data_IF_755450362282
#
_entry.id   IF_755450362282
#
_cell.length_a   1.000
_cell.length_b   1.000
_cell.length_c   1.000
_cell.angle_alpha   90.00
_cell.angle_beta   90.00
_cell.angle_gamma   90.00
#
_symmetry.space_group_name_H-M   'P 1'
#
loop_
_entity.id
_entity.type
_entity.pdbx_description
1 polymer ?
#
# COMPACT_ATOMS: atom_id res chain seq x y z
N UNK A 1 -4.37 19.18 -21.93
CA UNK A 1 -5.63 19.20 -23.28
C UNK A 1 -6.62 19.42 -22.18
N UNK A 2 -7.23 20.80 -23.09
CA UNK A 2 -8.91 21.40 -22.22
C UNK A 2 -10.17 21.17 -23.03
N UNK A 3 -11.11 20.67 -22.09
CA UNK A 3 -12.08 21.08 -22.37
C UNK A 3 -13.12 20.76 -21.74
N UNK A 4 -14.07 21.66 -22.02
CA UNK A 4 -15.36 21.88 -21.54
C UNK A 4 -16.94 21.36 -21.44
N UNK A 5 -17.39 20.88 -20.17
CA UNK A 5 -18.34 20.00 -19.85
C UNK A 5 -19.63 20.49 -19.19
N UNK A 6 -21.12 20.41 -20.01
CA UNK A 6 -22.06 20.68 -19.39
C UNK A 6 -22.96 19.86 -18.04
N UNK A 7 -23.39 20.86 -17.40
CA UNK A 7 -23.92 20.46 -16.12
C UNK A 7 -25.37 19.43 -16.33
N UNK A 8 -25.25 18.03 -15.32
CA UNK A 8 -26.24 17.39 -14.75
C UNK A 8 -26.35 17.97 -13.45
N UNK A 9 -27.58 17.80 -12.75
CA UNK A 9 -28.01 18.16 -11.55
C UNK A 9 -27.46 17.02 -10.33
N UNK A 10 -27.27 17.31 -9.28
CA UNK A 10 -26.97 16.08 -7.80
C UNK A 10 -28.48 15.70 -8.16
N UNK A 11 -27.90 14.41 -7.32
CA UNK A 11 -29.36 13.58 -6.51
C UNK A 11 -29.69 14.03 -4.94
N UNK A 12 -30.75 13.81 -4.66
CA UNK A 12 -31.25 14.47 -3.69
C UNK A 12 -30.86 13.54 -2.04
N UNK A 13 -31.00 14.47 -1.10
CA UNK A 13 -30.07 13.97 0.08
C UNK A 13 -31.45 12.51 1.11
N UNK A 14 -32.19 12.35 0.81
CA UNK A 14 -32.89 12.12 1.85
C UNK A 14 -32.65 10.14 2.18
N UNK A 15 -31.34 9.59 1.97
CA UNK A 15 -31.68 8.37 1.99
C UNK A 15 -30.23 8.08 2.96
N UNK A 16 -29.66 8.77 3.91
CA UNK A 16 -29.15 7.70 5.38
C UNK A 16 -29.79 7.63 6.52
N UNK A 17 -29.69 6.42 6.75
CA UNK A 17 -30.62 6.25 8.44
C UNK A 17 -29.69 6.30 9.31
N UNK A 18 -29.96 6.56 10.21
CA UNK A 18 -29.57 6.79 11.53
C UNK A 18 -28.82 5.35 12.53
N UNK A 19 -27.52 5.64 12.78
CA UNK A 19 -26.82 4.23 13.46
C UNK A 19 -25.72 3.90 13.41
N UNK A 20 -25.07 4.44 11.81
CA UNK A 20 -23.19 4.49 11.77
C UNK A 20 -22.36 5.36 11.97
N UNK A 21 -21.16 4.48 12.12
CA UNK A 21 -19.82 5.23 12.29
C UNK A 21 -19.88 6.83 11.18
N UNK A 22 -20.04 8.30 12.52
CA UNK A 22 -20.17 9.46 11.44
C UNK A 22 -19.34 9.13 10.51
N UNK A 23 -20.08 9.14 8.94
CA UNK A 23 -19.41 9.29 7.94
C UNK A 23 -18.34 10.78 7.52
N UNK A 24 -16.94 10.79 7.40
CA UNK A 24 -16.45 12.26 6.97
C UNK A 24 -17.50 12.97 6.25
N UNK A 25 -17.15 14.44 6.54
CA UNK A 25 -17.86 15.30 5.73
C UNK A 25 -17.92 15.39 4.22
N UNK A 26 -18.77 15.34 3.08
CA UNK A 26 -18.47 15.13 1.93
C UNK A 26 -17.76 16.03 1.26
N UNK A 27 -16.78 16.75 0.51
CA UNK A 27 -16.17 17.28 0.26
C UNK A 27 -17.00 17.82 -0.88
N UNK A 28 -17.86 18.98 -0.54
CA UNK A 28 -18.52 19.71 -1.49
C UNK A 28 -17.36 20.10 -2.52
N UNK A 29 -17.70 19.79 -3.98
CA UNK A 29 -16.42 20.68 -4.82
C UNK A 29 -17.32 21.81 -5.24
N UNK A 30 -16.73 22.90 -4.93
CA UNK A 30 -17.02 24.13 -5.60
C UNK A 30 -17.43 24.43 -6.71
N UNK A 31 -18.59 24.57 -6.82
CA UNK A 31 -18.74 25.39 -8.62
C UNK A 31 -18.21 26.22 -9.05
N UNK A 32 -17.17 25.42 -10.16
CA UNK A 32 -16.15 26.91 -10.49
C UNK A 32 -16.81 27.15 -11.74
N UNK A 33 -16.23 27.95 -12.19
CA UNK A 33 -16.89 28.96 -13.07
C UNK A 33 -15.99 28.58 -14.43
N UNK A 34 -17.21 28.71 -15.50
CA UNK A 34 -16.40 27.74 -16.61
C UNK A 34 -15.30 28.82 -17.28
N UNK A 35 -14.19 28.00 -17.69
CA UNK A 35 -12.87 28.58 -18.53
C UNK A 35 -11.48 29.01 -17.75
N UNK A 36 -11.95 28.74 -16.05
CA UNK A 36 -10.54 28.66 -15.40
C UNK A 36 -9.64 27.90 -15.66
N UNK A 37 -8.51 27.95 -15.90
CA UNK A 37 -7.51 26.93 -15.55
C UNK A 37 -7.73 26.05 -14.88
N UNK A 38 -7.47 24.88 -15.10
CA UNK A 38 -7.22 23.79 -14.22
C UNK A 38 -5.83 23.75 -14.08
N UNK A 39 -5.89 23.81 -12.77
CA UNK A 39 -4.73 23.37 -11.70
C UNK A 39 -4.32 21.82 -11.96
N UNK A 40 -3.06 21.58 -11.65
CA UNK A 40 -2.66 20.53 -11.62
C UNK A 40 -3.05 19.43 -10.58
N UNK A 41 -3.08 18.13 -11.01
CA UNK A 41 -3.55 17.24 -10.14
C UNK A 41 -2.71 16.14 -10.02
N UNK A 42 -2.40 15.84 -9.06
CA UNK A 42 -0.98 15.05 -8.32
C UNK A 42 -1.96 13.64 -7.54
N UNK A 43 -1.87 12.85 -8.40
CA UNK A 43 -1.97 11.20 -8.25
C UNK A 43 -0.92 10.33 -7.75
N UNK A 44 -0.81 9.68 -7.00
CA UNK A 44 -0.01 8.73 -6.52
C UNK A 44 -1.15 7.31 -6.71
N UNK A 45 -0.04 6.17 -6.85
CA UNK A 45 -0.56 5.16 -6.58
C UNK A 45 0.17 4.01 -5.92
N UNK A 46 -0.07 3.42 -4.91
CA UNK A 46 0.54 2.33 -4.30
C UNK A 46 -0.17 0.81 -4.24
N UNK A 47 1.04 0.01 -3.98
CA UNK A 47 0.52 -1.58 -4.19
C UNK A 47 1.73 -2.08 -3.23
N UNK A 48 1.21 -3.40 -2.66
CA UNK A 48 2.20 -4.18 -1.74
C UNK A 48 2.79 -5.40 -2.57
N UNK A 49 4.32 -5.20 -2.66
CA UNK A 49 4.95 -6.13 -3.39
C UNK A 49 5.65 -6.79 -2.27
N UNK A 50 5.50 -8.44 -2.67
CA UNK A 50 5.96 -10.05 -1.48
C UNK A 50 7.61 -9.87 -1.88
N UNK A 51 8.28 -8.81 -1.78
CA UNK A 51 9.60 -8.82 -1.54
C UNK A 51 10.29 -8.63 -0.29
N UNK A 52 10.84 -9.55 0.43
CA UNK A 52 10.95 -9.72 2.03
C UNK A 52 12.64 -9.48 2.24
N UNK A 53 12.55 -9.77 3.54
CA UNK A 53 13.78 -9.92 3.78
C UNK A 53 13.93 -10.72 5.28
N UNK A 54 14.83 -11.19 5.94
CA UNK A 54 15.01 -12.11 7.14
C UNK A 54 14.59 -10.99 8.21
N UNK A 55 14.15 -11.32 9.76
CA UNK A 55 13.85 -10.11 10.53
C UNK A 55 14.27 -11.79 11.96
N UNK A 56 14.00 -11.30 12.82
CA UNK A 56 13.92 -12.35 14.05
C UNK A 56 12.37 -12.85 14.20
N UNK A 57 12.29 -14.41 14.59
CA UNK A 57 11.94 -15.69 14.78
C UNK A 57 10.57 -15.47 15.44
N UNK A 58 10.77 -14.05 16.56
CA UNK A 58 9.84 -13.85 17.78
C UNK A 58 8.61 -12.87 17.11
N UNK A 59 7.38 -13.47 17.23
CA UNK A 59 6.71 -13.17 16.57
C UNK A 59 6.02 -11.41 16.75
N UNK A 60 6.16 -11.08 17.44
CA UNK A 60 6.21 -9.68 17.96
C UNK A 60 7.20 -8.91 17.56
N UNK A 61 8.80 -9.47 17.64
CA UNK A 61 9.81 -8.95 16.84
C UNK A 61 10.44 -8.67 15.48
N UNK A 62 10.62 -7.21 15.01
CA UNK A 62 11.31 -6.62 13.57
C UNK A 62 12.51 -6.36 13.67
N UNK A 63 12.93 -6.63 14.90
CA UNK A 63 14.98 -6.58 14.77
C UNK A 63 15.50 -7.48 14.12
N UNK A 64 16.87 -6.51 13.59
CA UNK A 64 17.57 -7.39 12.34
C UNK A 64 18.23 -8.49 13.23
N UNK A 65 18.39 -9.82 12.35
CA UNK A 65 19.36 -11.09 12.56
C UNK A 65 20.62 -10.45 12.92
N UNK A 66 21.11 -10.84 14.26
CA UNK A 66 22.83 -11.28 14.18
C UNK A 66 23.47 -11.64 13.23
N UNK A 67 23.00 -13.11 12.68
CA UNK A 67 23.54 -14.05 11.76
C UNK A 67 22.19 -14.38 10.91
N UNK A 68 22.66 -13.52 9.60
CA UNK A 68 21.56 -13.78 8.69
C UNK A 68 21.35 -14.96 7.52
N UNK A 69 22.96 -15.76 7.94
CA UNK A 69 23.69 -16.94 7.09
C UNK A 69 22.27 -18.26 7.38
N UNK A 70 22.33 -18.18 9.20
CA UNK A 70 21.98 -19.31 9.29
C UNK A 70 21.44 -18.98 11.07
N UNK A 71 20.96 -17.76 11.27
CA UNK A 71 20.56 -17.41 12.54
C UNK A 71 18.96 -16.98 12.29
N UNK A 72 18.35 -17.10 13.54
CA UNK A 72 17.16 -16.79 13.73
C UNK A 72 16.37 -16.20 14.70
N UNK A 73 17.16 -15.43 15.33
CA UNK A 73 16.68 -13.89 16.49
C UNK A 73 17.97 -13.26 16.71
N UNK A 74 17.26 -11.75 16.85
CA UNK A 74 17.62 -10.48 16.39
C UNK A 74 18.67 -10.92 17.99
N UNK A 75 20.13 -9.74 18.32
CA UNK A 75 20.52 -9.69 19.61
C UNK A 75 19.57 -9.81 20.88
N UNK A 76 18.71 -9.35 21.50
CA UNK A 76 17.81 -9.39 22.43
C UNK A 76 17.37 -10.45 22.88
N UNK A 77 17.62 -11.63 21.93
CA UNK A 77 16.79 -12.70 21.72
C UNK A 77 17.89 -13.97 21.39
N UNK A 78 18.83 -13.74 21.54
CA UNK A 78 20.02 -14.29 21.44
C UNK A 78 19.72 -15.57 22.19
N UNK A 79 19.79 -15.39 23.84
CA UNK A 79 19.24 -16.57 24.66
C UNK A 79 18.15 -17.51 24.46
N UNK A 80 17.66 -16.89 23.22
CA UNK A 80 16.47 -18.22 22.68
C UNK A 80 17.17 -19.27 22.20
N UNK A 81 18.15 -19.15 21.44
CA UNK A 81 18.88 -20.13 20.33
C UNK A 81 18.80 -21.39 21.28
N UNK A 82 19.95 -21.17 22.54
CA UNK A 82 19.69 -22.67 23.32
C UNK A 82 18.66 -22.96 23.68
N UNK A 83 17.40 -22.89 23.41
CA UNK A 83 15.77 -23.17 23.62
C UNK A 83 15.45 -23.86 22.77
N UNK A 84 14.42 -24.93 22.92
CA UNK A 84 13.93 -25.85 22.10
C UNK A 84 12.87 -24.75 20.70
N UNK A 85 13.04 -24.92 19.86
CA UNK A 85 12.62 -23.97 19.22
C UNK A 85 10.53 -24.06 19.06
N UNK A 86 10.14 -24.80 19.94
CA UNK A 86 8.55 -25.05 20.19
C UNK A 86 8.25 -24.48 21.65
N UNK A 87 6.91 -23.02 21.26
CA UNK A 87 6.69 -22.11 22.45
C UNK A 87 5.54 -22.56 23.27
N UNK A 88 5.02 -23.20 24.36
CA UNK A 88 6.35 -23.18 25.38
C UNK A 88 7.20 -24.17 25.96
N UNK A 89 7.67 -25.31 25.26
CA UNK A 89 8.24 -26.26 25.50
C UNK A 89 9.44 -26.29 26.27
N UNK A 90 10.05 -25.15 26.50
CA UNK A 90 11.32 -24.33 27.36
C UNK A 90 12.06 -25.45 27.85
N UNK A 91 12.42 -26.47 26.65
CA UNK A 91 13.41 -27.62 27.38
C UNK A 91 15.10 -26.94 26.62
N UNK A 92 16.00 -27.36 27.59
CA UNK A 92 17.01 -27.35 27.00
C UNK A 92 17.40 -27.94 25.69
N UNK A 93 17.69 -28.10 24.68
CA UNK A 93 18.01 -28.67 23.28
C UNK A 93 19.06 -29.68 23.36
N UNK A 94 20.31 -29.35 24.63
CA UNK A 94 21.33 -30.11 24.56
C UNK A 94 21.49 -31.16 26.07
N UNK A 95 19.83 -30.87 26.91
CA UNK A 95 19.59 -31.52 27.76
C UNK A 95 19.56 -32.93 27.51
N UNK A 96 19.04 -33.94 28.95
CA UNK A 96 18.51 -35.30 28.59
C UNK A 96 17.37 -35.12 28.03
N UNK A 97 17.21 -35.65 26.55
CA UNK A 97 15.63 -35.67 26.14
C UNK A 97 15.24 -36.94 26.59
N UNK A 98 13.14 -35.95 26.92
CA UNK A 98 12.69 -37.16 26.82
C UNK A 98 12.44 -38.18 26.15
N UNK A 99 11.36 -39.12 25.92
CA UNK A 99 11.22 -40.20 25.27
C UNK A 99 11.13 -39.12 23.42
N UNK A 100 11.42 -39.36 22.64
CA UNK A 100 10.98 -38.61 21.15
C UNK A 100 9.65 -38.87 20.82
N UNK A 101 8.69 -37.90 21.18
CA UNK A 101 7.34 -38.40 19.89
C UNK A 101 7.54 -38.59 18.76
N UNK A 102 7.11 -39.85 18.25
CA UNK A 102 7.55 -40.07 16.51
C UNK A 102 6.83 -39.10 16.00
N UNK A 103 6.88 -38.13 15.58
CA UNK A 103 6.45 -36.69 14.67
C UNK A 103 6.31 -37.79 13.08
N UNK A 104 4.97 -38.10 12.62
CA UNK A 104 4.24 -38.18 11.67
C UNK A 104 4.19 -37.10 10.40
N UNK A 105 4.25 -37.26 9.57
CA UNK A 105 4.76 -36.13 8.64
C UNK A 105 3.12 -36.00 8.01
N UNK A 106 2.81 -36.83 8.21
CA UNK A 106 1.00 -36.99 8.03
C UNK A 106 0.45 -36.29 9.24
N UNK A 107 0.37 -35.99 10.32
CA UNK A 107 0.09 -36.04 11.74
C UNK A 107 0.17 -34.44 11.70
N UNK A 108 -0.99 -33.39 12.43
CA UNK A 108 -0.76 -32.13 13.19
C UNK A 108 0.41 -31.92 13.92
N UNK A 109 1.16 -31.03 14.12
CA UNK A 109 1.66 -31.05 15.61
C UNK A 109 1.25 -31.61 16.63
N UNK A 110 1.32 -32.38 17.49
CA UNK A 110 0.75 -32.77 18.34
C UNK A 110 0.25 -31.77 19.66
N UNK A 111 -0.67 -31.88 20.30
CA UNK A 111 -0.90 -30.78 21.10
C UNK A 111 0.02 -31.02 22.50
N UNK A 112 0.54 -29.55 22.88
CA UNK A 112 1.52 -29.00 23.51
C UNK A 112 0.90 -28.70 24.99
N UNK A 113 1.03 -29.18 25.60
CA UNK A 113 0.26 -28.83 27.25
C UNK A 113 -1.11 -29.06 27.17
N UNK A 114 -1.93 -27.52 27.19
CA UNK A 114 -3.68 -27.09 26.54
C UNK A 114 -3.25 -26.45 25.41
N UNK A 115 -2.68 -26.29 24.27
CA UNK A 115 -2.30 -25.27 23.80
C UNK A 115 -2.59 -26.70 22.79
N UNK A 116 -3.37 -26.72 21.53
CA UNK A 116 -4.13 -27.68 20.56
C UNK A 116 -2.70 -27.54 19.46
N UNK A 117 -2.58 -28.79 18.97
CA UNK A 117 -1.55 -28.88 17.74
C UNK A 117 -1.43 -27.54 16.74
N UNK A 118 -2.04 -27.01 16.23
CA UNK A 118 -2.15 -26.15 15.27
C UNK A 118 -2.26 -24.82 15.16
N UNK A 119 -1.93 -24.16 17.06
CA UNK A 119 -1.84 -23.34 17.73
C UNK A 119 -0.69 -23.06 18.38
N UNK A 120 0.46 -24.38 18.03
CA UNK A 120 1.79 -24.12 18.51
C UNK A 120 2.48 -23.49 17.92
N UNK A 121 3.11 -22.21 18.66
CA UNK A 121 4.12 -21.59 17.53
C UNK A 121 5.03 -21.85 17.56
N UNK A 122 6.27 -21.88 16.57
CA UNK A 122 7.84 -22.34 16.56
C UNK A 122 8.59 -21.33 15.80
N UNK A 123 9.47 -21.24 16.44
CA UNK A 123 10.54 -20.08 15.96
C UNK A 123 12.09 -21.02 15.28
N UNK A 124 11.79 -22.09 14.55
CA UNK A 124 12.84 -23.28 13.86
C UNK A 124 12.79 -22.37 12.71
N UNK A 125 12.85 -21.63 12.08
CA UNK A 125 13.48 -20.67 11.51
C UNK A 125 12.95 -18.98 11.47
N UNK A 126 13.92 -18.08 11.26
CA UNK A 126 14.04 -16.76 11.03
C UNK A 126 12.46 -16.27 10.06
N UNK A 127 11.65 -15.17 10.81
CA UNK A 127 10.59 -14.97 10.06
C UNK A 127 10.82 -13.88 8.82
N UNK A 128 10.28 -13.56 8.22
CA UNK A 128 10.46 -12.51 6.92
C UNK A 128 9.38 -11.58 7.24
N UNK A 129 9.57 -10.19 6.29
CA UNK A 129 8.70 -9.14 6.39
C UNK A 129 7.36 -10.00 5.50
N UNK A 130 6.19 -9.11 5.58
CA UNK A 130 5.13 -9.55 4.65
C UNK A 130 5.45 -9.10 3.19
N UNK A 131 5.59 -7.53 3.10
CA UNK A 131 5.84 -6.79 1.95
C UNK A 131 6.64 -5.99 2.03
N UNK A 132 6.75 -5.23 0.61
CA UNK A 132 7.20 -3.93 0.81
C UNK A 132 6.25 -2.95 -0.08
N UNK A 133 5.56 -2.20 0.76
CA UNK A 133 4.86 -1.55 0.01
C UNK A 133 5.53 -0.31 -0.56
N UNK A 134 5.36 0.09 -1.95
CA UNK A 134 5.76 1.02 -2.99
C UNK A 134 4.70 1.94 -3.26
N UNK A 135 5.06 3.17 -3.35
CA UNK A 135 4.44 4.35 -4.04
C UNK A 135 4.82 5.23 -4.39
N UNK A 136 4.23 5.36 -5.99
CA UNK A 136 4.19 6.08 -7.23
C UNK A 136 3.87 7.13 -7.75
N UNK A 137 3.93 8.02 -8.04
CA UNK A 137 3.15 9.05 -9.62
C UNK A 137 2.66 8.10 -10.19
N UNK A 138 1.15 8.69 -10.83
CA UNK A 138 1.00 8.20 -12.22
C UNK A 138 1.30 8.23 -13.47
N UNK A 139 2.57 8.95 -13.05
CA UNK A 139 3.42 8.88 -14.19
C UNK A 139 4.14 7.52 -14.38
N UNK A 140 4.67 6.88 -12.90
CA UNK A 140 5.32 5.66 -12.61
C UNK A 140 6.42 6.26 -11.83
N UNK A 141 7.00 7.36 -11.97
CA UNK A 141 8.19 7.85 -10.90
C UNK A 141 8.16 7.57 -9.38
N UNK A 142 8.63 6.53 -9.30
CA UNK A 142 8.91 6.01 -7.39
C UNK A 142 8.72 7.49 -6.33
N UNK A 143 7.88 7.57 -5.38
CA UNK A 143 7.57 8.59 -4.62
C UNK A 143 8.84 7.81 -3.50
N UNK A 144 8.06 6.65 -3.14
CA UNK A 144 8.63 6.70 -1.63
C UNK A 144 8.63 4.99 -1.55
N UNK A 145 8.70 4.95 -0.18
CA UNK A 145 8.39 2.84 -0.07
C UNK A 145 8.42 2.45 1.70
N UNK A 146 7.84 1.53 1.84
CA UNK A 146 7.86 0.91 3.22
C UNK A 146 7.64 -0.34 3.46
N UNK A 147 8.27 -0.98 5.02
CA UNK A 147 8.23 -2.23 5.54
C UNK A 147 7.12 -2.28 5.67
N UNK A 148 6.05 -3.29 5.67
CA UNK A 148 5.13 -4.32 6.08
C UNK A 148 5.47 -5.53 6.42
N UNK A 149 5.24 -5.79 8.29
CA UNK A 149 5.93 -6.88 8.70
C UNK A 149 5.39 -7.94 8.94
N UNK A 150 4.36 -7.99 9.55
CA UNK A 150 3.38 -8.99 9.70
C UNK A 150 2.30 -9.39 8.79
N UNK A 151 1.59 -8.72 8.43
CA UNK A 151 0.40 -8.54 6.97
C UNK A 151 0.89 -6.92 6.61
N UNK A 152 -0.16 -6.59 5.32
CA UNK A 152 -0.11 -5.07 5.19
C UNK A 152 -1.31 -4.81 5.58
N UNK A 153 -1.28 -3.99 6.87
CA UNK A 153 -2.57 -3.37 7.58
C UNK A 153 -2.09 -1.85 7.74
N UNK A 154 -3.31 -1.16 7.30
CA UNK A 154 -4.20 -0.46 7.82
C UNK A 154 -3.27 0.85 8.69
N UNK A 155 -2.80 0.48 9.65
CA UNK A 155 -1.80 1.13 10.71
C UNK A 155 -0.31 1.25 10.31
N UNK A 156 0.33 0.22 9.73
CA UNK A 156 1.57 0.14 8.78
C UNK A 156 1.38 0.82 7.75
N UNK A 157 0.40 0.80 6.58
CA UNK A 157 0.40 1.84 5.44
C UNK A 157 0.13 3.12 5.91
N UNK A 158 -0.38 3.31 6.63
CA UNK A 158 -0.61 4.66 7.73
C UNK A 158 0.67 5.10 7.83
N UNK A 159 1.26 4.73 8.47
CA UNK A 159 2.86 4.92 9.31
C UNK A 159 4.17 5.03 8.06
N UNK A 160 3.48 4.45 6.83
CA UNK A 160 4.37 4.90 5.40
C UNK A 160 4.18 6.03 4.84
N UNK A 161 2.80 6.11 4.75
CA UNK A 161 2.22 7.39 3.90
C UNK A 161 3.10 8.50 4.84
N UNK A 162 2.31 8.42 6.39
CA UNK A 162 2.82 9.70 7.24
C UNK A 162 4.34 10.04 7.39
N UNK A 163 5.45 8.59 7.46
CA UNK A 163 6.57 9.37 7.21
C UNK A 163 6.99 9.73 5.91
N UNK A 164 6.91 9.51 4.92
CA UNK A 164 7.09 10.02 3.05
C UNK A 164 6.79 11.48 3.27
N UNK A 165 5.20 12.05 3.89
CA UNK A 165 5.69 13.24 3.64
C UNK A 165 5.20 13.97 5.56
N UNK A 166 6.21 13.38 6.10
CA UNK A 166 6.53 13.86 6.94
C UNK A 166 6.52 15.75 7.23
N UNK A 167 7.41 15.57 6.20
CA UNK A 167 8.33 17.71 6.23
C UNK A 167 7.41 18.14 5.06
N UNK A 168 6.93 17.50 4.13
CA UNK A 168 6.59 17.87 2.77
C UNK A 168 4.77 17.70 2.22
N UNK A 169 3.88 18.57 3.42
CA UNK A 169 2.86 18.53 3.77
C UNK A 169 1.89 19.15 2.72
N UNK A 170 2.66 20.27 1.82
CA UNK A 170 2.37 20.48 0.19
C UNK A 170 2.30 19.64 -0.67
N UNK A 171 3.21 18.61 -0.38
CA UNK A 171 3.65 17.78 -1.69
C UNK A 171 2.64 16.67 -1.62
N UNK A 172 1.68 16.56 -0.38
CA UNK A 172 0.80 15.22 -0.81
C UNK A 172 -0.16 15.10 -1.95
N UNK A 173 -0.05 14.51 -2.42
CA UNK A 173 -0.97 13.41 -3.01
C UNK A 173 -2.55 14.33 -3.05
N UNK A 174 -3.72 14.70 -4.16
CA UNK A 174 -4.95 14.96 -4.27
C UNK A 174 -5.27 13.98 -4.26
N UNK A 175 -5.11 12.95 -4.81
CA UNK A 175 -5.90 11.61 -5.24
C UNK A 175 -4.29 10.14 -4.75
N UNK A 176 -4.86 8.97 -4.13
CA UNK A 176 -4.10 8.34 -3.89
C UNK A 176 -5.26 6.79 -4.51
N UNK A 177 -4.99 6.61 -5.13
CA UNK A 177 -5.38 4.58 -5.69
C UNK A 177 -4.01 3.77 -4.66
N UNK A 178 -5.10 2.72 -4.36
CA UNK A 178 -4.80 1.62 -3.05
C UNK A 178 -5.65 0.67 -3.31
N UNK A 179 -5.61 -0.43 -3.86
CA UNK A 179 -6.62 -1.49 -3.42
C UNK A 179 -7.44 -1.71 -2.51
N UNK A 180 -6.74 -1.36 -1.17
CA UNK A 180 -7.68 -1.65 0.22
C UNK A 180 -7.94 0.16 0.88
N UNK A 181 -7.58 0.98 0.08
CA UNK A 181 -8.25 2.58 0.35
C UNK A 181 -9.54 2.53 1.39
N UNK A 182 -10.35 1.48 1.27
CA UNK A 182 -11.31 1.85 2.40
C UNK A 182 -11.20 1.12 3.73
N UNK A 183 -10.73 0.50 3.54
CA UNK A 183 -10.01 -0.13 4.56
C UNK A 183 -9.08 0.85 5.73
N UNK A 184 -8.03 1.13 4.96
CA UNK A 184 -7.03 2.74 5.43
C UNK A 184 -8.15 4.02 5.46
N UNK A 185 -8.68 4.39 4.84
CA UNK A 185 -9.71 5.59 4.95
C UNK A 185 -10.48 5.52 6.11
N UNK A 186 -11.21 3.88 6.36
CA UNK A 186 -11.97 3.97 7.70
C UNK A 186 -10.53 3.78 9.11
N UNK A 187 -9.94 3.48 9.11
CA UNK A 187 -8.84 3.26 10.11
C UNK A 187 -8.05 4.87 10.29
N UNK A 188 -8.00 5.47 9.21
CA UNK A 188 -7.97 7.12 9.26
C UNK A 188 -8.37 8.20 10.28
N UNK A 189 -10.02 7.92 9.75
CA UNK A 189 -11.21 8.34 10.32
C UNK A 189 -11.40 7.90 11.70
N UNK A 190 -11.23 6.57 11.97
CA UNK A 190 -11.54 6.27 13.50
C UNK A 190 -10.34 6.42 14.31
N UNK A 191 -8.97 6.31 13.69
CA UNK A 191 -7.78 7.29 14.82
C UNK A 191 -8.00 8.81 14.62
N UNK A 192 -8.28 9.39 14.28
CA UNK A 192 -8.37 11.06 13.69
C UNK A 192 -8.88 11.69 12.83
N UNK A 193 -10.67 12.11 13.21
CA UNK A 193 -11.05 12.87 12.19
C UNK A 193 -10.67 13.59 11.79
N UNK A 194 -9.63 14.58 12.33
CA UNK A 194 -9.38 15.84 12.12
C UNK A 194 -8.16 15.70 11.18
N UNK A 195 -7.49 14.70 10.70
CA UNK A 195 -5.97 14.05 10.16
C UNK A 195 -6.22 14.77 8.99
N UNK A 196 -5.24 15.42 8.64
CA UNK A 196 -4.66 15.76 6.95
C UNK A 196 -5.42 15.27 5.95
N UNK A 197 -4.85 14.42 6.01
CA UNK A 197 -4.82 13.68 5.02
C UNK A 197 -6.12 13.63 4.26
N UNK A 198 -7.68 13.38 5.61
CA UNK A 198 -9.19 13.97 5.30
C UNK A 198 -9.47 14.79 4.74
N UNK A 199 -8.71 15.97 4.73
CA UNK A 199 -8.71 17.68 4.20
C UNK A 199 -7.88 17.25 2.25
N UNK A 200 -7.09 17.06 2.66
CA UNK A 200 -5.75 17.37 1.46
C UNK A 200 -6.14 16.41 0.32
N UNK A 201 -6.32 14.65 0.92
CA UNK A 201 -6.17 13.86 -0.66
C UNK A 201 -7.70 12.99 -0.29
N UNK A 202 -7.90 12.41 -1.85
CA UNK A 202 -9.05 11.25 -1.66
C UNK A 202 -8.42 10.38 -1.53
N UNK A 203 -8.86 9.04 -1.41
CA UNK A 203 -8.54 7.66 -1.85
C UNK A 203 -9.41 6.95 -2.19
N UNK A 204 -8.67 6.74 -3.26
CA UNK A 204 -9.78 5.73 -4.63
C UNK A 204 -9.47 4.33 -4.64
N UNK A 205 -10.12 3.41 -5.11
CA UNK A 205 -9.57 2.03 -4.98
C UNK A 205 -9.81 1.55 -6.29
N UNK A 206 -9.43 0.23 -6.73
CA UNK A 206 -9.39 -0.09 -8.19
C UNK A 206 -10.99 -0.53 -8.50
N UNK A 207 -11.48 -0.79 -9.29
CA UNK A 207 -12.67 -0.63 -10.31
C UNK A 207 -13.13 -2.65 -9.55
N UNK A 208 -12.62 -3.27 -9.22
CA UNK A 208 -12.07 -4.30 -9.26
C UNK A 208 -12.84 -5.17 -7.61
N UNK A 209 -12.07 -4.48 -6.89
CA UNK A 209 -12.52 -3.87 -5.18
C UNK A 209 -13.96 -3.09 -4.92
N UNK A 210 -14.07 -1.95 -5.95
CA UNK A 210 -15.21 -1.23 -6.06
C UNK A 210 -16.15 -2.32 -6.32
N UNK A 211 -16.18 -2.78 -7.68
CA UNK A 211 -17.18 -3.58 -7.45
C UNK A 211 -17.48 -4.77 -6.94
N UNK A 212 -16.67 -5.49 -6.56
CA UNK A 212 -17.21 -6.39 -4.52
C UNK A 212 -17.88 -5.85 -3.78
N UNK A 213 -17.07 -4.06 -3.22
CA UNK A 213 -17.66 -3.90 -2.44
C UNK A 213 -18.50 -3.00 -2.31
N UNK A 214 -18.75 -2.19 -3.46
CA UNK A 214 -19.72 -1.38 -3.61
C UNK A 214 -21.22 -1.43 -2.96
N UNK A 215 -21.58 -2.67 -2.98
CA UNK A 215 -23.23 -3.42 -2.34
C UNK A 215 -23.00 -3.25 -0.96
N UNK A 216 -22.05 -3.22 -0.21
CA UNK A 216 -21.67 -3.70 1.31
C UNK A 216 -21.72 -2.69 2.13
N UNK A 217 -20.08 -1.89 1.48
CA UNK A 217 -19.70 -0.77 1.71
C UNK A 217 -20.36 0.79 1.45
N UNK A 218 -20.87 1.77 2.07
CA UNK A 218 -20.84 2.39 2.34
C UNK A 218 -19.79 3.48 1.87
N UNK A 219 -19.42 3.66 2.63
CA UNK A 219 -17.64 4.14 2.76
C UNK A 219 -17.25 4.18 1.34
N UNK A 220 -16.97 2.73 1.15
CA UNK A 220 -16.19 2.66 -0.43
C UNK A 220 -17.02 3.25 -1.65
N UNK A 221 -18.46 3.42 -1.53
CA UNK A 221 -18.85 4.23 -2.16
C UNK A 221 -18.85 5.20 -2.44
N UNK A 222 -19.23 6.21 -1.34
CA UNK A 222 -19.45 7.20 -1.19
C UNK A 222 -17.65 7.87 -1.56
N UNK A 223 -16.90 7.32 -1.17
CA UNK A 223 -15.79 8.39 -0.69
C UNK A 223 -14.16 7.37 -2.06
N UNK A 224 -14.21 6.05 -2.14
CA UNK A 224 -12.98 5.08 -2.88
C UNK A 224 -13.33 5.16 -4.55
N UNK A 225 -14.41 5.66 -4.73
CA UNK A 225 -15.35 5.34 -6.32
C UNK A 225 -14.04 6.43 -7.15
N UNK A 226 -13.59 4.73 -7.89
CA UNK A 226 -12.40 5.34 -9.23
C UNK A 226 -13.03 5.80 -10.34
N UNK A 227 -14.38 6.08 -10.35
CA UNK A 227 -14.62 6.57 -11.75
C UNK A 227 -16.06 7.11 -11.95
N UNK A 228 -16.70 8.35 -10.61
CA UNK A 228 -17.94 8.11 -10.44
C UNK A 228 -18.47 9.11 -12.63
N UNK A 229 -19.44 7.62 -13.09
CA UNK A 229 -19.50 8.22 -14.34
C UNK A 229 -21.46 9.09 -14.18
N UNK A 230 -20.93 9.55 -12.62
CA UNK A 230 -22.07 10.66 -12.75
C UNK A 230 -21.11 12.62 -12.68
N UNK A 231 -20.47 12.00 -12.79
CA UNK A 231 -19.58 13.42 -13.25
C UNK A 231 -19.06 13.80 -11.66
N UNK A 232 -19.13 13.52 -10.76
CA UNK A 232 -19.22 13.85 -9.49
C UNK A 232 -17.41 14.04 -9.03
N UNK A 233 -16.37 13.44 -10.20
CA UNK A 233 -14.57 13.70 -10.09
C UNK A 233 -14.45 13.70 -11.56
N UNK A 234 -14.65 14.72 -12.29
CA UNK A 234 -14.30 14.90 -13.70
C UNK A 234 -12.96 14.73 -13.98
N UNK A 235 -12.09 15.10 -12.72
CA UNK A 235 -10.29 15.05 -12.86
C UNK A 235 -9.75 13.85 -13.25
N UNK A 236 -10.92 12.90 -12.67
CA UNK A 236 -10.32 11.38 -13.05
C UNK A 236 -10.71 10.46 -14.36
N UNK A 237 -11.61 11.19 -15.20
CA UNK A 237 -11.95 10.91 -16.56
C UNK A 237 -11.49 11.94 -17.48
N UNK A 238 -11.04 11.13 -18.51
CA UNK A 238 -10.67 11.83 -19.88
C UNK A 238 -11.84 11.44 -20.73
N UNK A 239 -12.48 12.27 -21.93
CA UNK A 239 -13.07 11.75 -22.87
C UNK A 239 -12.45 12.01 -24.24
N UNK A 240 -12.61 10.56 -24.95
CA UNK A 240 -11.86 10.66 -26.06
C UNK A 240 -12.73 9.97 -26.64
N UNK A 241 -12.72 10.37 -28.32
CA UNK A 241 -13.22 10.13 -29.07
C UNK A 241 -12.24 8.99 -29.97
N UNK A 242 -13.39 7.66 -30.70
CA UNK A 242 -12.30 6.35 -30.69
C UNK A 242 -12.38 6.86 -32.49
N UNK A 243 -11.21 6.96 -33.41
CA UNK A 243 -11.32 6.70 -34.63
C UNK A 243 -12.77 6.56 -35.46
N UNK A 244 -13.67 6.12 -35.03
CA UNK A 244 -14.97 5.89 -35.47
C UNK A 244 -15.95 6.94 -35.07
N UNK A 245 -15.88 7.97 -34.21
CA UNK A 245 -16.33 9.16 -33.86
C UNK A 245 -17.41 8.93 -32.19
N UNK A 246 -17.31 7.32 -32.19
CA UNK A 246 -17.80 7.28 -30.79
C UNK A 246 -17.20 8.04 -29.46
N UNK A 247 -17.64 8.31 -28.86
CA UNK A 247 -17.20 9.34 -27.36
C UNK A 247 -17.12 7.90 -26.23
N UNK A 248 -15.66 7.66 -25.90
CA UNK A 248 -15.34 7.02 -24.72
C UNK A 248 -14.66 7.70 -23.77
N UNK A 249 -15.33 7.47 -22.45
CA UNK A 249 -14.44 8.10 -21.06
C UNK A 249 -13.51 7.16 -20.96
N UNK A 250 -12.17 7.43 -20.73
CA UNK A 250 -10.93 6.43 -20.79
C UNK A 250 -10.76 7.13 -19.07
N UNK A 251 -9.94 6.20 -18.27
CA UNK A 251 -9.16 6.88 -17.08
C UNK A 251 -8.08 8.37 -17.34
N UNK A 252 -8.36 9.08 -16.33
CA UNK A 252 -6.91 10.23 -16.46
C UNK A 252 -5.57 9.82 -16.38
N UNK A 253 -5.79 9.12 -15.47
CA UNK A 253 -4.63 8.71 -14.33
C UNK A 253 -4.18 6.96 -15.14
N UNK A 254 -2.93 6.81 -14.90
CA UNK A 254 -2.53 5.26 -14.98
C UNK A 254 -2.26 4.31 -13.65
N UNK A 255 -2.82 3.81 -13.27
CA UNK A 255 -3.01 3.26 -12.28
C UNK A 255 -2.19 1.75 -12.13
N UNK A 256 -1.82 1.18 -13.34
CA UNK A 256 -0.96 -0.15 -14.09
C UNK A 256 0.27 0.29 -13.45
N UNK A 257 1.08 1.53 -12.96
CA UNK A 257 2.24 1.95 -12.60
C UNK A 257 2.88 1.58 -11.43
N UNK A 258 1.80 0.52 -10.65
CA UNK A 258 2.10 -0.29 -9.30
C UNK A 258 2.58 -1.16 -10.34
N UNK A 259 1.54 -1.87 -10.83
CA UNK A 259 2.12 -3.26 -11.64
C UNK A 259 3.78 -3.47 -12.33
N UNK A 260 3.47 -2.38 -13.05
CA UNK A 260 5.04 -2.03 -13.59
C UNK A 260 6.23 -1.84 -12.89
N UNK A 261 6.04 -1.38 -11.58
CA UNK A 261 7.11 -1.20 -10.72
C UNK A 261 7.34 -2.64 -9.91
N UNK A 262 6.42 -3.02 -9.40
CA UNK A 262 6.33 -4.73 -8.71
C UNK A 262 6.95 -5.63 -10.11
N UNK A 263 6.35 -5.26 -11.14
CA UNK A 263 6.88 -6.50 -12.32
C UNK A 263 8.82 -6.13 -12.41
N UNK A 264 9.07 -4.98 -12.27
CA UNK A 264 9.95 -4.70 -12.57
C UNK A 264 11.12 -5.38 -11.25
N UNK A 265 10.67 -5.17 -9.72
CA UNK A 265 11.21 -4.89 -8.57
C UNK A 265 11.63 -7.05 -8.88
N UNK A 266 10.71 -7.78 -9.19
CA UNK A 266 10.89 -9.14 -9.16
C UNK A 266 12.17 -9.51 -9.53
N UNK A 267 12.73 -9.05 -10.48
CA UNK A 267 13.96 -9.57 -11.03
C UNK A 267 14.87 -9.67 -9.84
N UNK A 268 14.84 -8.40 -8.58
CA UNK A 268 15.95 -8.88 -7.89
C UNK A 268 15.35 -9.61 -5.74
N UNK A 269 14.12 -9.98 -5.87
CA UNK A 269 13.64 -10.29 -5.01
C UNK A 269 14.63 -11.82 -4.18
N UNK A 270 14.85 -12.90 -5.45
CA UNK A 270 15.82 -13.81 -4.67
C UNK A 270 17.31 -12.95 -3.90
N UNK A 271 17.76 -11.49 -4.43
CA UNK A 271 18.78 -11.10 -3.96
C UNK A 271 18.57 -10.63 -2.64
N UNK A 272 17.26 -10.12 -2.16
CA UNK A 272 16.89 -8.91 -1.32
C UNK A 272 16.24 -9.93 -0.14
N UNK A 273 16.19 -11.24 -0.57
CA UNK A 273 15.97 -12.23 0.86
C UNK A 273 16.75 -12.28 1.58
N UNK A 274 17.96 -12.77 1.45
CA UNK A 274 19.24 -12.74 1.74
C UNK A 274 19.93 -11.77 2.55
N UNK A 275 19.64 -10.08 2.48
CA UNK A 275 20.14 -9.10 2.97
C UNK A 275 20.19 -8.79 4.09
N UNK A 276 20.92 -8.18 4.76
CA UNK A 276 20.69 -7.91 6.06
C UNK A 276 19.47 -6.72 6.07
N UNK A 277 19.36 -6.34 7.05
CA UNK A 277 17.92 -5.10 7.33
C UNK A 277 18.43 -3.57 6.59
N UNK A 278 19.81 -2.95 7.03
CA UNK A 278 20.52 -2.33 6.42
C UNK A 278 20.63 -2.61 4.74
N UNK A 279 21.21 -3.59 3.90
CA UNK A 279 21.77 -3.60 3.18
C UNK A 279 20.49 -3.93 2.72
N UNK A 280 18.82 -4.57 2.50
CA UNK A 280 18.02 -4.49 1.94
C UNK A 280 17.80 -3.14 2.08
N UNK A 281 17.67 -2.24 3.13
CA UNK A 281 17.36 -0.95 2.96
C UNK A 281 17.54 0.35 1.94
N UNK A 282 19.19 -0.01 1.74
CA UNK A 282 19.35 0.69 1.10
C UNK A 282 19.89 0.09 -0.59
N UNK A 283 19.64 -0.96 -0.64
CA UNK A 283 19.20 -1.98 -2.40
C UNK A 283 18.20 -1.26 -2.76
N UNK A 284 16.90 -1.45 -1.78
CA UNK A 284 16.02 -0.70 -2.08
C UNK A 284 15.72 0.54 -2.55
N UNK A 285 16.09 1.52 -1.90
CA UNK A 285 16.42 2.52 -1.65
C UNK A 285 16.81 3.16 -3.24
N UNK A 286 18.53 2.75 -3.58
CA UNK A 286 19.46 2.55 -4.85
C UNK A 286 18.17 2.18 -5.99
N UNK A 287 17.56 1.00 -6.35
CA UNK A 287 16.46 0.40 -7.20
C UNK A 287 15.78 1.62 -7.45
N UNK A 288 15.17 2.46 -6.25
CA UNK A 288 14.07 3.45 -6.71
C UNK A 288 14.52 4.32 -7.56
N UNK A 289 15.89 5.02 -6.93
CA UNK A 289 16.58 6.02 -7.92
C UNK A 289 16.62 5.14 -9.25
N UNK A 290 17.42 4.56 -9.52
CA UNK A 290 17.60 3.74 -10.98
C UNK A 290 16.32 3.73 -11.80
N UNK A 291 14.90 2.97 -11.15
CA UNK A 291 14.16 2.78 -12.00
C UNK A 291 13.42 4.36 -12.28
N UNK A 292 13.79 5.37 -11.49
CA UNK A 292 12.84 6.67 -11.62
C UNK A 292 13.57 7.26 -12.74
N UNK A 293 15.24 6.84 -13.21
CA UNK A 293 15.93 7.32 -14.31
C UNK A 293 15.28 6.67 -15.50
N UNK A 294 15.28 5.71 -15.30
CA UNK A 294 14.68 4.72 -16.75
C UNK A 294 13.25 5.09 -17.23
N UNK A 295 12.19 5.73 -15.88
CA UNK A 295 11.28 5.94 -16.34
C UNK A 295 11.18 7.72 -16.88
N UNK A 296 11.70 8.38 -16.20
CA UNK A 296 12.50 9.99 -16.75
C UNK A 296 13.03 9.65 -18.36
N UNK A 297 13.96 8.64 -18.55
CA UNK A 297 14.10 8.74 -19.60
C UNK A 297 12.85 8.29 -20.46
N UNK A 298 11.89 7.13 -20.42
CA UNK A 298 10.81 6.76 -20.98
C UNK A 298 9.66 8.18 -21.44
N UNK A 299 9.49 8.88 -20.45
CA UNK A 299 8.70 9.77 -20.50
C UNK A 299 9.02 10.99 -21.35
N UNK A 300 10.40 11.33 -21.66
CA UNK A 300 11.16 12.16 -22.67
C UNK A 300 11.28 11.98 -23.83
N UNK A 301 11.52 10.43 -23.97
CA UNK A 301 11.33 9.60 -25.32
C UNK A 301 10.05 9.46 -25.84
N UNK A 302 8.75 9.85 -25.27
CA UNK A 302 7.76 9.55 -25.57
C UNK A 302 6.95 11.45 -25.90
N UNK A 303 7.89 12.29 -25.66
CA UNK A 303 7.70 14.02 -25.33
C UNK A 303 6.56 14.02 -24.50
N UNK A 304 6.25 13.25 -23.34
CA UNK A 304 5.52 13.45 -22.54
C UNK A 304 5.81 14.27 -21.17
N UNK A 305 7.15 15.16 -21.22
CA UNK A 305 8.00 15.74 -20.46
C UNK A 305 6.61 16.98 -20.30
N UNK A 306 7.28 17.98 -19.01
CA UNK A 306 6.27 18.82 -18.88
C UNK A 306 7.04 20.11 -19.30
N UNK A 307 7.03 21.01 -20.41
CA UNK A 307 7.01 22.23 -20.77
C UNK A 307 7.78 23.11 -20.26
N UNK A 308 9.00 24.13 -20.72
CA UNK A 308 8.80 25.22 -19.92
C UNK A 308 8.31 25.89 -19.46
N UNK A 309 7.08 26.50 -20.02
CA UNK A 309 5.76 27.08 -19.79
C UNK A 309 5.52 26.63 -18.34
N UNK A 310 5.10 25.40 -18.16
CA UNK A 310 4.56 24.99 -17.24
C UNK A 310 5.88 25.40 -15.63
N UNK A 311 6.54 25.46 -15.73
CA UNK A 311 7.70 26.31 -14.47
C UNK A 311 8.02 27.36 -14.46
N UNK A 312 7.23 28.15 -15.76
CA UNK A 312 7.28 29.77 -15.42
C UNK A 312 5.80 30.45 -14.77
N UNK A 313 4.65 29.53 -15.10
CA UNK A 313 3.66 29.98 -14.08
C UNK A 313 3.71 30.02 -12.54
N UNK A 314 4.21 30.38 -12.02
CA UNK A 314 3.68 30.90 -10.58
C UNK A 314 2.20 31.43 -9.82
#
# INVERSE_FOLDING_TARGET
MKFRISQIAPPNPEQIGEGGPTLPPVQEEEHREEGTPRGYVRMAVMDGKTITHRICALDACNKPLVNYKNGRFCEDHLNLIGICGIIPCGHDPNGPRPAAPTLRVQDQLPNLQDLPGGQVVHTFRAKSTYCLQTIQWACGIPVGWGKCYRSESSPQVLAILDKIWEDNDELRPSFIAYDDACDLLRHIVTQNANSHWLKSTKFVVDAWHYIGHRSTDMLCRIWCNPAPTNGSQPDLILTQTSDDGEIHTVRAFNTETAEHLNSWLDGFDSQLRQMSVVNYDFFVHVLMLIYKESVEEKIIKKGLDLTEEFWEED
#
